data_IF_459272773772
#
_entry.id   IF_459272773772
#
_cell.length_a   1.000
_cell.length_b   1.000
_cell.length_c   1.000
_cell.angle_alpha   90.00
_cell.angle_beta   90.00
_cell.angle_gamma   90.00
#
_symmetry.space_group_name_H-M   'P 1'
#
loop_
_entity.id
_entity.type
_entity.pdbx_description
1 polymer ?
#
# COMPACT_ATOMS: atom_id res chain seq x y z
N UNK A 1 -9.37 -20.91 -14.17
CA UNK A 1 -10.51 -19.92 -15.00
C UNK A 1 -9.61 -19.86 -16.64
N UNK A 2 -8.35 -19.13 -16.40
CA UNK A 2 -7.55 -18.98 -17.64
C UNK A 2 -7.22 -20.36 -18.77
N UNK A 3 -6.35 -20.61 -18.10
CA UNK A 3 -6.50 -22.33 -18.26
C UNK A 3 -7.67 -23.59 -18.88
N UNK A 4 -8.74 -23.23 -18.18
CA UNK A 4 -9.52 -23.89 -18.52
C UNK A 4 -10.61 -23.19 -19.18
N UNK A 5 -11.20 -21.80 -19.43
CA UNK A 5 -11.87 -20.70 -20.35
C UNK A 5 -11.44 -20.41 -21.19
N UNK A 6 -9.70 -20.39 -21.14
CA UNK A 6 -9.27 -19.22 -22.52
C UNK A 6 -9.42 -17.97 -22.15
N UNK A 7 -10.33 -17.22 -20.98
CA UNK A 7 -10.06 -16.03 -20.89
C UNK A 7 -9.62 -15.03 -19.74
N UNK A 8 -9.00 -14.52 -19.52
CA UNK A 8 -8.46 -13.81 -18.53
C UNK A 8 -9.42 -12.81 -17.52
N UNK A 9 -9.36 -12.71 -16.34
CA UNK A 9 -9.87 -12.02 -15.54
C UNK A 9 -9.45 -11.21 -14.84
N UNK A 10 -9.68 -9.65 -15.09
CA UNK A 10 -8.45 -9.17 -13.85
C UNK A 10 -9.18 -9.02 -12.59
N UNK A 11 -8.01 -8.76 -11.79
CA UNK A 11 -7.83 -8.55 -9.77
C UNK A 11 -7.59 -7.74 -9.59
N UNK A 12 -8.47 -7.08 -8.93
CA UNK A 12 -8.15 -6.50 -8.37
C UNK A 12 -8.12 -6.56 -6.56
N UNK A 13 -6.75 -6.27 -6.03
CA UNK A 13 -6.77 -6.58 -5.19
C UNK A 13 -6.80 -5.50 -3.86
N UNK A 14 -8.09 -5.80 -2.86
CA UNK A 14 -8.51 -4.66 -2.70
C UNK A 14 -8.17 -5.07 -1.10
N UNK A 15 -7.89 -3.89 -0.05
CA UNK A 15 -7.99 -4.27 1.56
C UNK A 15 -6.45 -4.80 2.20
N UNK A 16 -6.15 -3.80 3.33
CA UNK A 16 -4.48 -3.90 3.80
C UNK A 16 -3.26 -3.48 3.29
N UNK A 17 -3.73 -2.44 2.35
CA UNK A 17 -2.57 -1.61 1.56
C UNK A 17 -2.39 -0.43 2.56
N UNK A 18 -1.20 -0.17 3.02
CA UNK A 18 -0.78 1.19 3.58
C UNK A 18 0.28 1.59 3.25
N UNK A 19 1.42 0.86 2.69
CA UNK A 19 2.22 1.40 1.93
C UNK A 19 2.68 0.94 0.38
N UNK A 20 3.70 1.22 -0.32
CA UNK A 20 3.85 1.00 -1.60
C UNK A 20 4.68 -0.21 -1.39
N UNK A 21 5.33 -0.61 -0.43
CA UNK A 21 5.36 -1.88 -0.85
C UNK A 21 4.61 -3.43 -0.67
N UNK A 22 3.72 -2.61 -0.04
CA UNK A 22 2.31 -3.70 0.41
C UNK A 22 1.49 -3.37 -1.19
N UNK A 23 1.18 -2.39 -2.06
CA UNK A 23 1.13 -2.90 -3.47
C UNK A 23 1.71 -3.36 -4.46
N UNK A 24 3.06 -3.27 -3.79
CA UNK A 24 4.08 -4.21 -4.70
C UNK A 24 4.08 -5.44 -4.58
N UNK A 25 4.19 -6.33 -3.26
CA UNK A 25 3.78 -7.26 -3.62
C UNK A 25 2.79 -7.56 -3.68
N UNK A 26 1.55 -6.85 -3.88
CA UNK A 26 0.11 -7.31 -4.57
C UNK A 26 0.17 -8.07 -6.18
N UNK A 27 1.32 -6.36 -7.03
CA UNK A 27 1.17 -6.93 -8.06
C UNK A 27 2.02 -7.88 -8.59
N UNK A 28 2.93 -8.23 -7.81
CA UNK A 28 3.58 -9.65 -7.81
C UNK A 28 3.36 -11.01 -7.21
N UNK A 29 2.44 -10.91 -6.53
CA UNK A 29 1.21 -11.73 -6.49
C UNK A 29 0.29 -12.06 -7.13
N UNK A 30 0.29 -11.02 -8.66
CA UNK A 30 -0.60 -11.61 -9.66
C UNK A 30 -1.37 -10.49 -9.84
N UNK A 31 -1.23 -9.62 -9.06
CA UNK A 31 -3.00 -8.48 -9.02
C UNK A 31 -2.62 -7.42 -10.50
N UNK A 32 -4.05 -7.14 -11.02
CA UNK A 32 -3.83 -6.22 -12.30
C UNK A 32 -4.00 -4.97 -11.92
N UNK A 33 -4.62 -5.02 -10.67
CA UNK A 33 -5.21 -3.14 -10.03
C UNK A 33 -4.80 -3.88 -8.41
N UNK A 34 -4.75 -2.19 -7.57
CA UNK A 34 -4.83 -2.50 -6.52
C UNK A 34 -5.99 -1.34 -5.84
N UNK A 35 -6.69 -1.77 -5.21
CA UNK A 35 -7.99 -0.72 -4.32
C UNK A 35 -7.32 0.38 -3.17
N UNK A 36 -6.90 1.30 -3.02
CA UNK A 36 -5.94 2.18 -2.01
C UNK A 36 -7.44 2.80 -0.93
N UNK A 37 -7.24 2.23 0.39
CA UNK A 37 -8.01 3.52 1.30
C UNK A 37 -7.55 4.25 2.07
N UNK A 38 -6.88 3.82 3.13
CA UNK A 38 -6.14 4.50 4.04
C UNK A 38 -4.80 5.28 3.63
N UNK A 39 -3.97 4.88 2.62
CA UNK A 39 -3.58 5.48 2.06
C UNK A 39 -3.47 7.11 1.46
N UNK A 40 -4.76 7.04 0.87
CA UNK A 40 -5.34 8.55 -0.14
C UNK A 40 -5.95 9.04 0.79
N UNK A 41 -6.90 8.36 1.78
CA UNK A 41 -7.67 9.22 2.93
C UNK A 41 -6.40 10.12 3.61
N UNK A 42 -5.04 10.25 3.93
CA UNK A 42 -4.26 11.22 3.87
C UNK A 42 -4.39 12.01 3.45
N UNK A 43 -4.78 12.52 2.34
CA UNK A 43 -4.54 13.51 1.37
C UNK A 43 -5.30 14.76 1.88
N UNK A 44 -4.33 16.18 1.73
CA UNK A 44 -5.00 17.15 1.69
C UNK A 44 -6.96 17.09 1.20
N UNK A 45 -6.81 16.83 0.03
CA UNK A 45 -8.34 16.65 -0.52
C UNK A 45 -9.58 15.39 0.05
N UNK A 46 -8.62 14.69 0.64
CA UNK A 46 -9.61 13.57 1.26
C UNK A 46 -10.62 14.20 2.31
N UNK A 47 -12.03 13.88 1.46
CA UNK A 47 -13.16 14.02 2.46
C UNK A 47 -13.03 14.01 4.14
N UNK A 48 -12.49 12.73 4.57
CA UNK A 48 -12.38 12.65 5.85
C UNK A 48 -11.36 13.47 6.67
N UNK A 49 -10.48 14.72 5.94
CA UNK A 49 -10.25 15.37 6.72
C UNK A 49 -8.79 15.45 7.51
N UNK A 50 -8.27 13.89 7.69
CA UNK A 50 -7.56 13.61 8.49
C UNK A 50 -8.08 12.40 9.22
N UNK A 51 -9.14 11.50 8.86
CA UNK A 51 -9.72 10.53 9.52
C UNK A 51 -10.23 9.52 8.47
N UNK A 52 -10.33 8.54 8.90
CA UNK A 52 -10.83 7.09 8.13
C UNK A 52 -11.36 5.79 8.51
N UNK A 53 -12.74 5.25 7.92
CA UNK A 53 -13.28 4.77 8.32
C UNK A 53 -13.89 3.56 6.85
N UNK A 54 -14.06 2.21 7.56
CA UNK A 54 -14.65 1.62 6.75
C UNK A 54 -16.14 1.43 6.15
N UNK A 55 -16.64 1.00 5.01
CA UNK A 55 -17.71 0.96 4.89
C UNK A 55 -19.02 1.35 6.15
N UNK A 56 -18.52 -0.18 6.34
CA UNK A 56 -19.37 0.33 7.83
C UNK A 56 -19.46 1.59 8.54
N UNK A 57 -20.06 2.26 8.83
CA UNK A 57 -20.23 4.08 9.09
C UNK A 57 -20.39 4.31 10.31
N UNK A 58 -19.34 4.28 11.10
CA UNK A 58 -19.21 4.55 12.47
C UNK A 58 -20.10 5.25 12.90
N UNK A 59 -21.05 4.85 13.95
CA UNK A 59 -22.30 5.45 14.88
C UNK A 59 -22.33 5.34 16.13
N UNK A 60 -22.53 6.46 17.08
CA UNK A 60 -22.62 6.63 18.27
C UNK A 60 -23.78 5.04 19.10
N UNK A 61 -24.97 5.26 18.15
CA UNK A 61 -25.68 4.36 18.81
C UNK A 61 -25.83 2.84 18.03
N UNK A 62 -25.08 2.66 17.10
CA UNK A 62 -24.84 1.43 16.58
C UNK A 62 -23.33 1.45 16.14
N UNK A 63 -22.41 1.23 16.97
CA UNK A 63 -21.28 1.52 16.43
C UNK A 63 -20.58 0.16 15.54
N UNK A 64 -20.65 0.47 14.67
CA UNK A 64 -20.65 -0.10 13.07
C UNK A 64 -19.01 0.44 12.53
N UNK A 65 -17.66 -0.45 12.22
CA UNK A 65 -16.85 0.53 11.52
C UNK A 65 -16.29 1.27 12.87
N UNK A 66 -14.67 1.09 12.72
CA UNK A 66 -13.85 2.08 13.77
C UNK A 66 -13.66 3.45 12.73
N UNK A 67 -13.87 4.78 13.51
CA UNK A 67 -13.24 5.40 13.11
C UNK A 67 -12.04 5.84 13.16
N UNK A 68 -10.66 5.96 12.42
CA UNK A 68 -8.97 6.07 12.92
C UNK A 68 -9.09 7.16 12.09
N UNK A 69 -8.10 7.72 13.49
CA UNK A 69 -7.30 9.11 12.83
C UNK A 69 -5.74 8.57 11.66
N UNK A 70 -5.88 9.25 10.80
CA UNK A 70 -5.05 8.64 9.64
C UNK A 70 -3.93 9.99 10.02
N UNK A 71 -4.47 11.21 10.06
CA UNK A 71 -3.62 12.65 9.76
C UNK A 71 -3.92 12.90 8.70
N UNK A 72 -2.94 14.08 8.03
CA UNK A 72 -3.02 14.07 6.70
C UNK A 72 -1.87 14.82 6.48
N UNK A 73 -1.35 14.03 5.51
CA UNK A 73 0.32 14.01 5.34
C UNK A 73 0.86 14.79 3.91
N UNK A 74 -0.04 15.50 3.14
CA UNK A 74 0.43 15.93 1.85
C UNK A 74 -0.93 16.16 0.93
N UNK A 75 -0.63 16.29 -0.42
CA UNK A 75 -1.72 16.23 -1.26
C UNK A 75 -1.39 14.99 -1.68
N UNK A 76 -2.97 14.43 -2.60
CA UNK A 76 -2.96 13.48 -3.56
C UNK A 76 -2.20 12.89 -4.59
N UNK A 77 -1.80 14.39 -4.74
CA UNK A 77 -0.44 13.94 -6.32
C UNK A 77 0.91 13.97 -5.23
N UNK A 78 1.22 14.45 -4.06
CA UNK A 78 2.36 14.09 -3.37
C UNK A 78 2.27 12.42 -2.77
N UNK A 79 1.24 12.01 -2.86
CA UNK A 79 1.05 10.64 -1.83
C UNK A 79 1.15 9.63 -3.28
N UNK A 80 0.83 9.66 -4.19
CA UNK A 80 0.80 9.29 -5.45
C UNK A 80 1.99 8.96 -6.51
N UNK A 81 2.36 10.44 -6.49
CA UNK A 81 3.66 10.76 -7.13
C UNK A 81 4.73 10.95 -6.58
N UNK A 82 4.87 11.47 -5.37
CA UNK A 82 6.21 11.98 -4.81
C UNK A 82 6.51 14.05 -5.06
N UNK A 83 7.22 14.56 -4.59
CA UNK A 83 8.61 13.33 -3.89
C UNK A 83 7.73 12.87 -2.66
N UNK A 84 8.73 12.32 -2.08
CA UNK A 84 8.18 11.62 -0.72
C UNK A 84 8.75 12.33 0.15
N UNK A 85 7.81 12.94 1.60
CA UNK A 85 8.26 13.93 2.73
C UNK A 85 8.49 12.85 3.90
N UNK A 86 8.22 11.74 3.80
CA UNK A 86 8.15 11.03 4.90
C UNK A 86 8.91 9.41 4.50
N UNK A 87 9.59 8.84 5.52
CA UNK A 87 10.54 7.36 5.32
C UNK A 87 9.38 6.21 5.53
N UNK A 88 8.17 6.65 5.92
CA UNK A 88 7.07 5.37 6.23
C UNK A 88 6.87 4.78 4.88
N UNK A 89 7.21 5.13 3.82
CA UNK A 89 6.47 4.48 2.77
C UNK A 89 5.12 4.74 2.34
N UNK A 90 4.66 5.55 2.90
CA UNK A 90 3.06 5.79 2.65
C UNK A 90 3.10 7.30 1.33
N UNK A 91 4.26 7.28 1.06
CA UNK A 91 4.19 8.90 -0.34
C UNK A 91 4.71 8.04 -0.95
N UNK A 92 4.92 9.05 -2.32
CA UNK A 92 5.32 8.47 -3.84
C UNK A 92 5.58 7.16 -4.01
N UNK A 93 3.66 6.23 -4.32
CA UNK A 93 3.59 5.20 -4.45
C UNK A 93 4.01 4.70 -5.70
N UNK A 94 3.80 5.67 -6.68
CA UNK A 94 4.22 5.28 -8.19
C UNK A 94 5.52 5.29 -8.33
N UNK A 95 7.12 6.61 -7.69
CA UNK A 95 7.75 5.64 -7.43
C UNK A 95 7.99 4.74 -6.78
N UNK A 96 7.76 4.05 -5.84
CA UNK A 96 7.64 3.01 -5.40
C UNK A 96 7.46 1.86 -5.78
N UNK A 97 6.67 1.72 -6.13
CA UNK A 97 6.44 0.60 -7.71
C UNK A 97 7.45 0.64 -9.00
N UNK A 98 8.11 2.03 -9.36
CA UNK A 98 9.29 2.06 -10.28
C UNK A 98 9.90 1.67 -9.88
N UNK A 99 10.49 1.81 -8.39
CA UNK A 99 11.90 1.40 -8.32
C UNK A 99 11.58 -0.15 -8.16
N UNK A 100 10.59 -0.92 -7.76
CA UNK A 100 10.64 -2.00 -7.08
C UNK A 100 10.65 -3.19 -7.88
N UNK A 101 10.14 -2.79 -9.49
CA UNK A 101 10.23 -2.88 -10.91
C UNK A 101 11.93 -2.87 -11.02
N UNK A 102 12.15 -1.83 -10.83
CA UNK A 102 13.33 -1.90 -11.79
C UNK A 102 14.25 -2.59 -10.80
N UNK A 103 14.24 -2.99 -9.70
CA UNK A 103 15.02 -3.74 -8.38
C UNK A 103 14.75 -5.11 -9.05
N UNK A 104 13.73 -5.66 -9.36
CA UNK A 104 13.06 -6.77 -9.76
C UNK A 104 13.89 -7.29 -11.25
N UNK A 105 14.05 -6.38 -12.11
CA UNK A 105 14.39 -6.39 -13.32
C UNK A 105 13.15 -6.41 -14.25
N UNK A 106 12.15 -5.65 -13.69
CA UNK A 106 10.38 -6.09 -14.26
C UNK A 106 10.71 -4.60 -15.54
N UNK A 107 10.57 -5.21 -16.76
CA UNK A 107 9.89 -3.89 -17.40
C UNK A 107 7.96 -3.44 -17.64
N UNK A 108 7.26 -4.56 -17.11
CA UNK A 108 5.89 -4.29 -17.15
C UNK A 108 5.94 -4.81 -15.77
N UNK A 109 4.36 -4.73 -15.87
CA UNK A 109 3.47 -5.50 -14.77
C UNK A 109 3.29 -7.13 -14.59
N UNK A 110 2.81 -7.51 -15.85
CA UNK A 110 2.83 -8.91 -16.31
C UNK A 110 4.51 -9.50 -15.76
N UNK A 111 5.82 -8.90 -16.32
CA UNK A 111 6.75 -9.67 -16.13
C UNK A 111 6.55 -9.20 -13.96
N UNK A 112 6.34 -7.83 -13.76
CA UNK A 112 6.39 -7.91 -12.17
C UNK A 112 5.53 -9.50 -11.40
N UNK A 113 4.89 -9.51 -12.14
CA UNK A 113 3.33 -10.47 -12.11
C UNK A 113 4.60 -12.10 -12.03
N UNK A 114 5.64 -12.10 -12.45
CA UNK A 114 6.37 -13.29 -13.07
C UNK A 114 7.46 -13.42 -11.79
N UNK A 115 7.84 -12.29 -11.21
CA UNK A 115 9.09 -12.52 -9.99
C UNK A 115 9.17 -13.66 -8.89
N UNK A 116 9.53 -14.16 -8.38
CA UNK A 116 9.78 -15.21 -7.06
C UNK A 116 9.45 -14.19 -6.14
N UNK A 117 8.29 -14.94 -4.81
CA UNK A 117 8.28 -14.32 -3.72
C UNK A 117 8.57 -14.76 -3.21
N UNK A 118 9.69 -14.72 -1.74
CA UNK A 118 9.82 -15.11 -0.89
C UNK A 118 9.08 -14.90 0.67
N UNK A 119 8.81 -15.65 1.24
CA UNK A 119 7.60 -15.28 2.71
C UNK A 119 8.92 -15.21 3.78
N UNK A 120 9.46 -14.05 4.05
CA UNK A 120 11.16 -14.38 5.47
C UNK A 120 10.33 -13.57 6.89
N UNK A 121 9.54 -14.26 7.67
CA UNK A 121 9.09 -13.71 8.75
C UNK A 121 9.92 -12.78 9.80
N UNK A 122 11.04 -13.22 9.89
CA UNK A 122 12.54 -13.01 10.63
C UNK A 122 12.65 -11.48 10.08
N UNK A 123 12.72 -10.80 8.48
CA UNK A 123 12.56 -9.80 7.90
C UNK A 123 12.19 -8.56 8.64
N UNK A 124 11.00 -8.45 9.70
CA UNK A 124 10.50 -7.77 10.96
C UNK A 124 10.94 -7.44 12.04
N UNK A 125 11.70 -8.50 12.07
CA UNK A 125 12.98 -8.01 13.55
C UNK A 125 14.42 -8.14 13.20
N UNK A 126 14.97 -8.47 11.80
CA UNK A 126 16.33 -9.09 11.93
C UNK A 126 17.21 -7.50 11.66
N UNK A 127 17.86 -6.87 12.48
CA UNK A 127 18.76 -5.66 12.23
C UNK A 127 17.81 -4.48 12.44
N UNK A 128 16.66 -4.46 12.76
CA UNK A 128 15.76 -3.15 12.97
C UNK A 128 15.87 -3.13 14.30
N UNK A 129 16.96 -3.02 15.21
CA UNK A 129 17.07 -2.66 16.60
C UNK A 129 16.91 -1.11 16.68
N UNK A 130 18.27 -0.54 15.69
CA UNK A 130 18.23 0.70 16.10
C UNK A 130 16.95 1.59 15.26
N UNK A 131 16.49 1.09 14.46
CA UNK A 131 15.30 2.07 13.58
C UNK A 131 14.19 1.50 14.50
N UNK A 132 13.94 1.07 15.47
CA UNK A 132 12.86 0.75 16.76
C UNK A 132 13.57 1.80 17.66
N UNK A 133 14.85 1.56 18.34
CA UNK A 133 15.35 2.57 19.04
C UNK A 133 15.24 4.51 18.55
N UNK A 134 14.84 4.18 17.68
CA UNK A 134 14.59 6.04 17.64
C UNK A 134 13.58 5.97 16.44
N UNK A 135 12.91 5.43 16.37
CA UNK A 135 11.07 5.45 15.95
C UNK A 135 11.55 5.84 14.38
N UNK A 136 12.05 5.33 13.37
CA UNK A 136 12.66 5.79 11.97
C UNK A 136 12.55 4.62 11.27
N UNK A 137 11.75 5.00 9.91
CA UNK A 137 10.72 4.16 8.86
C UNK A 137 9.23 3.57 9.34
N UNK A 138 9.52 2.28 9.06
CA UNK A 138 8.36 1.49 9.75
C UNK A 138 8.52 1.13 10.74
N UNK A 139 9.69 1.35 11.59
CA UNK A 139 9.95 1.18 13.16
C UNK A 139 9.37 2.25 14.20
N UNK A 140 8.23 2.37 13.75
CA UNK A 140 7.00 3.48 14.59
C UNK A 140 6.93 2.78 15.69
#
# INVERSE_FOLDING_TARGET
YLAESGRYVPIIADGGIVTGGDICKCLACGADAVMIGSPIARAAEAPGRGFHWGMATPSPVLPRGTRIKVGTTGSLEKILRGPASLDDGTQNLLGCIRTSMGTLGARTLKEMQQVEVVVAPSLLTEGKVYQKAQQLGMGK
#
